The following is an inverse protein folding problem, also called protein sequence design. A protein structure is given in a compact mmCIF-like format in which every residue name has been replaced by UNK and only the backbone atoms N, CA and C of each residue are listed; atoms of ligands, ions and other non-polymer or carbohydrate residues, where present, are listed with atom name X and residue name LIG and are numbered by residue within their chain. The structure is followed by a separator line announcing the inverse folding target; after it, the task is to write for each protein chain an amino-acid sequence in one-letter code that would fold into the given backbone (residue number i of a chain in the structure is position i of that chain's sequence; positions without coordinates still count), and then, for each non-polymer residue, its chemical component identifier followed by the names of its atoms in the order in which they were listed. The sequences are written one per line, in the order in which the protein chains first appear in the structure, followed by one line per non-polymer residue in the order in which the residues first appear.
data_IF_919525457915
#
_entry.id   IF_919525457915
#
_cell.length_a   1.000
_cell.length_b   1.000
_cell.length_c   1.000
_cell.angle_alpha   90.00
_cell.angle_beta   90.00
_cell.angle_gamma   90.00
#
_symmetry.space_group_name_H-M   'P 1'
#
loop_
_entity.id
_entity.type
_entity.pdbx_description
1 polymer ?
#
# COMPACT_ATOMS: atom_id res chain seq x y z
N UNK A 1 36.88 -4.56 4.02
CA UNK A 1 35.27 -4.22 4.06
C UNK A 1 35.29 -3.72 5.40
N UNK A 2 34.76 -2.66 6.03
CA UNK A 2 34.61 -2.59 7.42
C UNK A 2 32.32 -2.22 7.43
N UNK A 3 32.36 -3.47 8.07
CA UNK A 3 30.90 -3.38 8.29
C UNK A 3 30.53 -2.59 9.17
N UNK A 4 29.80 -1.34 8.80
CA UNK A 4 29.04 -0.51 10.12
C UNK A 4 27.75 -1.02 9.69
N UNK A 5 27.12 -0.94 11.41
CA UNK A 5 25.47 -0.98 10.93
C UNK A 5 25.15 -0.18 12.42
N UNK A 6 23.64 0.33 11.64
CA UNK A 6 22.94 1.23 12.13
C UNK A 6 21.90 0.83 12.35
N UNK A 7 20.95 0.74 13.71
CA UNK A 7 19.59 0.21 13.94
C UNK A 7 18.61 1.31 13.84
N UNK A 8 17.97 1.40 13.27
CA UNK A 8 16.94 2.58 12.44
C UNK A 8 15.52 2.24 12.78
N UNK A 9 15.08 2.44 13.82
CA UNK A 9 13.25 1.89 13.91
C UNK A 9 13.14 3.60 13.65
N UNK A 10 12.23 3.66 12.54
CA UNK A 10 11.55 4.30 12.73
C UNK A 10 11.74 5.84 11.98
N UNK A 11 13.25 6.45 12.19
CA UNK A 11 13.83 7.32 11.91
C UNK A 11 14.74 8.04 10.86
N UNK A 12 14.57 9.24 10.50
CA UNK A 12 14.71 9.66 9.20
C UNK A 12 15.80 10.17 9.21
N UNK A 13 16.99 9.49 8.37
CA UNK A 13 18.96 9.64 8.80
C UNK A 13 19.13 10.64 7.63
N UNK A 14 19.13 11.74 7.79
CA UNK A 14 19.88 12.63 6.44
C UNK A 14 21.05 12.06 6.08
N UNK A 15 21.73 11.75 7.02
CA UNK A 15 23.36 11.67 6.27
C UNK A 15 23.25 10.70 4.95
N UNK A 16 22.57 9.72 5.20
CA UNK A 16 22.32 8.27 4.19
C UNK A 16 21.64 8.80 3.23
N UNK A 17 21.18 10.67 3.05
CA UNK A 17 20.57 10.51 1.63
C UNK A 17 21.31 11.79 0.81
N UNK A 18 22.78 11.43 1.51
CA UNK A 18 23.66 12.51 0.74
C UNK A 18 24.66 12.05 -0.11
N UNK A 19 24.79 12.57 -1.24
CA UNK A 19 25.54 12.16 -1.93
C UNK A 19 27.18 11.30 -1.79
N UNK A 20 27.59 10.09 -1.73
CA UNK A 20 28.73 9.26 -1.21
C UNK A 20 28.56 9.54 0.17
N UNK A 21 27.34 9.00 0.92
CA UNK A 21 27.24 9.20 2.18
C UNK A 21 27.54 7.42 2.60
N UNK A 22 27.60 6.54 1.75
CA UNK A 22 28.62 5.39 2.29
C UNK A 22 29.79 5.34 1.25
N UNK A 23 30.65 5.45 1.78
CA UNK A 23 32.22 5.10 1.31
C UNK A 23 32.68 4.00 0.09
N UNK A 24 33.32 3.98 -0.69
CA UNK A 24 33.58 3.22 -2.29
C UNK A 24 33.99 2.02 -0.65
N UNK A 25 33.77 0.51 -1.00
CA UNK A 25 33.92 -0.59 -0.04
C UNK A 25 33.29 -0.77 1.04
N UNK A 26 33.17 0.59 1.78
CA UNK A 26 32.36 0.33 3.26
C UNK A 26 31.03 -0.67 2.52
N UNK A 27 30.25 -1.64 3.66
CA UNK A 27 29.06 -2.24 3.62
C UNK A 27 28.50 -1.57 4.80
N UNK A 28 27.25 -0.60 4.41
CA UNK A 28 26.59 -0.03 5.44
C UNK A 28 24.94 -0.74 5.86
N UNK A 29 25.14 -1.58 6.70
CA UNK A 29 24.13 -2.15 7.15
C UNK A 29 22.78 -1.72 8.02
N UNK A 30 21.57 -1.53 7.45
CA UNK A 30 20.35 -0.66 8.04
C UNK A 30 19.29 -2.21 8.86
N UNK A 31 19.56 -2.09 9.83
CA UNK A 31 18.88 -2.82 10.51
C UNK A 31 17.24 -2.47 10.75
N UNK A 32 15.90 -3.31 11.05
CA UNK A 32 15.10 -2.99 11.48
C UNK A 32 14.03 -2.22 10.67
N UNK A 33 12.66 -1.41 10.96
CA UNK A 33 11.70 -0.61 9.92
C UNK A 33 12.43 0.36 10.01
N UNK A 34 12.91 0.23 8.37
CA UNK A 34 13.18 2.03 7.71
C UNK A 34 11.90 2.28 6.54
N UNK A 35 11.05 2.79 7.24
CA UNK A 35 9.71 3.45 6.92
C UNK A 35 9.51 4.93 6.59
N UNK A 36 10.05 5.86 7.14
CA UNK A 36 10.59 6.73 6.73
C UNK A 36 10.90 7.41 4.89
N UNK A 37 9.42 7.79 4.08
CA UNK A 37 9.40 7.86 3.20
C UNK A 37 10.27 9.60 2.11
N UNK A 38 11.39 10.11 3.38
CA UNK A 38 11.91 10.64 3.39
C UNK A 38 13.53 10.23 2.78
N UNK A 39 13.75 9.04 2.61
CA UNK A 39 14.77 8.43 1.97
C UNK A 39 14.46 7.89 0.63
N UNK A 40 13.25 7.91 0.32
CA UNK A 40 12.70 7.78 -1.14
C UNK A 40 12.34 8.30 -1.87
N UNK A 41 12.32 9.72 -1.02
CA UNK A 41 11.54 10.75 -2.12
C UNK A 41 12.04 11.30 -3.31
N UNK A 42 13.27 11.04 -3.00
CA UNK A 42 14.20 11.78 -4.76
C UNK A 42 13.97 10.63 -5.95
N UNK A 43 13.51 9.65 -5.58
CA UNK A 43 13.68 8.47 -6.23
C UNK A 43 12.55 7.65 -6.67
N UNK A 44 11.48 8.56 -6.25
CA UNK A 44 10.20 7.79 -6.01
C UNK A 44 9.53 6.85 -7.29
N UNK A 45 9.76 7.96 -8.58
CA UNK A 45 9.73 7.81 -9.49
C UNK A 45 10.31 6.38 -10.41
N UNK A 46 11.71 6.55 -9.80
CA UNK A 46 12.76 5.40 -10.32
C UNK A 46 12.38 4.10 -9.76
N UNK A 47 11.84 4.09 -8.26
CA UNK A 47 11.32 3.07 -7.47
C UNK A 47 10.17 2.68 -8.21
N UNK A 48 9.10 3.72 -7.94
CA UNK A 48 7.57 2.69 -8.41
C UNK A 48 7.33 2.38 -9.96
N UNK A 49 8.22 3.25 -11.47
CA UNK A 49 8.61 2.66 -12.87
C UNK A 49 8.98 1.79 -13.13
N UNK A 50 10.38 1.82 -12.51
CA UNK A 50 11.84 0.89 -13.11
C UNK A 50 12.24 0.18 -12.36
N UNK A 51 12.40 -0.26 -10.69
CA UNK A 51 12.83 -0.69 -9.50
C UNK A 51 11.45 -1.69 -9.56
N UNK A 52 10.45 -1.50 -8.68
CA UNK A 52 9.50 -1.89 -8.52
C UNK A 52 8.70 -2.83 -9.57
N UNK A 53 8.94 -4.06 -10.01
CA UNK A 53 8.33 -4.87 -10.77
C UNK A 53 8.08 -5.77 -9.80
N UNK A 54 6.96 -7.41 -10.95
CA UNK A 54 6.58 -8.31 -10.76
C UNK A 54 7.42 -9.27 -11.62
N UNK A 55 7.94 -10.58 -11.36
CA UNK A 55 8.30 -11.06 -12.10
C UNK A 55 7.00 -11.62 -12.83
N UNK A 56 7.31 -12.22 -14.16
CA UNK A 56 6.54 -13.20 -15.12
C UNK A 56 5.15 -13.91 -14.46
N UNK A 57 5.92 -14.51 -13.90
CA UNK A 57 4.75 -15.36 -12.95
C UNK A 57 3.97 -15.08 -12.20
N UNK A 58 4.64 -13.94 -11.30
CA UNK A 58 3.83 -13.46 -9.85
C UNK A 58 2.64 -12.37 -11.17
N UNK A 59 3.03 -11.93 -12.05
CA UNK A 59 2.51 -11.05 -13.50
C UNK A 59 1.06 -11.47 -13.49
N UNK A 60 1.32 -12.27 -14.25
CA UNK A 60 0.27 -13.27 -14.73
C UNK A 60 -0.52 -13.54 -13.41
N UNK A 61 -0.25 -14.69 -12.34
CA UNK A 61 -1.07 -14.45 -11.77
C UNK A 61 -1.89 -13.66 -11.07
N UNK A 62 -1.66 -12.38 -10.80
CA UNK A 62 -1.93 -11.31 -10.28
C UNK A 62 -2.84 -10.75 -11.25
N UNK A 63 -2.29 -10.75 -12.05
CA UNK A 63 -3.22 -9.89 -13.44
C UNK A 63 -4.46 -11.12 -13.78
N UNK A 64 -4.18 -12.17 -14.04
CA UNK A 64 -5.67 -12.94 -13.75
C UNK A 64 -7.12 -12.89 -12.86
N UNK A 65 -6.31 -12.52 -11.66
CA UNK A 65 -7.55 -12.32 -10.70
C UNK A 65 -8.29 -11.33 -11.27
N UNK A 66 -7.97 -9.59 -11.20
CA UNK A 66 -8.36 -8.70 -12.05
C UNK A 66 -9.56 -9.63 -13.67
N UNK A 67 -9.03 -9.71 -14.59
CA UNK A 67 -8.82 -10.72 -15.73
C UNK A 67 -10.73 -11.34 -15.27
N UNK A 68 -10.01 -11.97 -14.14
CA UNK A 68 -11.71 -12.91 -14.23
C UNK A 68 -12.46 -12.29 -13.03
N UNK A 69 -12.22 -11.25 -12.52
CA UNK A 69 -13.20 -10.45 -11.76
C UNK A 69 -13.71 -9.98 -13.40
N UNK A 70 -13.18 -8.36 -14.25
CA UNK A 70 -13.80 -8.27 -15.26
C UNK A 70 -15.02 -9.04 -15.99
N UNK A 71 -14.62 -10.22 -16.36
CA UNK A 71 -15.88 -11.85 -17.12
C UNK A 71 -16.30 -11.93 -16.16
N UNK A 72 -16.27 -12.53 -14.92
CA UNK A 72 -17.29 -12.94 -14.16
C UNK A 72 -18.08 -11.79 -13.23
N UNK A 73 -17.69 -11.23 -13.10
CA UNK A 73 -18.07 -9.94 -12.12
C UNK A 73 -18.40 -8.79 -12.64
N UNK A 74 -18.41 -8.32 -13.70
CA UNK A 74 -18.30 -7.04 -14.31
C UNK A 74 -18.95 -7.21 -15.94
N UNK A 75 -19.15 -8.24 -16.13
CA UNK A 75 -19.34 -8.73 -17.21
C UNK A 75 -18.86 -8.45 -18.79
N UNK A 76 -17.55 -8.32 -18.61
CA UNK A 76 -16.65 -7.19 -19.69
C UNK A 76 -15.48 -8.19 -19.97
N UNK A 77 -15.01 -8.42 -21.57
CA UNK A 77 -13.63 -8.91 -21.10
C UNK A 77 -12.81 -7.61 -22.34
N UNK A 78 -11.94 -6.79 -21.41
CA UNK A 78 -10.53 -5.87 -21.90
C UNK A 78 -9.59 -6.71 -22.33
N UNK A 79 -9.29 -6.29 -23.57
CA UNK A 79 -7.72 -6.58 -23.82
C UNK A 79 -6.78 -6.14 -22.96
N UNK A 80 -6.38 -7.01 -22.22
CA UNK A 80 -4.75 -6.47 -21.37
C UNK A 80 -3.94 -7.18 -21.90
N UNK A 81 -2.94 -6.64 -21.81
CA UNK A 81 -1.34 -7.55 -21.53
C UNK A 81 -0.61 -7.40 -20.63
N UNK A 82 -0.54 -9.09 -20.67
CA UNK A 82 -0.24 -9.59 -18.58
C UNK A 82 1.37 -9.54 -19.14
N UNK A 83 1.90 -9.04 -19.75
CA UNK A 83 3.69 -8.62 -19.69
C UNK A 83 4.44 -7.77 -19.09
N UNK A 84 4.03 -6.78 -18.81
CA UNK A 84 4.50 -5.38 -18.00
C UNK A 84 3.56 -4.86 -17.05
N UNK A 85 4.35 -5.20 -15.97
CA UNK A 85 3.40 -4.40 -14.76
C UNK A 85 2.69 -2.74 -14.81
N UNK A 86 3.88 -1.94 -15.22
CA UNK A 86 2.78 -0.74 -15.44
C UNK A 86 2.42 -0.72 -16.89
N UNK A 87 2.16 -1.24 -18.25
CA UNK A 87 1.43 -1.17 -19.05
C UNK A 87 0.08 -1.80 -18.44
N UNK A 88 -0.17 -2.90 -17.39
CA UNK A 88 -1.38 -3.55 -17.08
C UNK A 88 -1.53 -2.68 -15.86
N UNK A 89 -1.15 -1.77 -14.79
CA UNK A 89 -1.39 -1.05 -13.96
C UNK A 89 -2.25 0.07 -15.07
N UNK A 90 -1.98 0.32 -15.92
CA UNK A 90 -2.37 1.78 -16.65
C UNK A 90 -3.50 1.21 -17.83
N UNK A 91 -3.76 0.04 -18.34
CA UNK A 91 -4.86 -0.62 -18.93
C UNK A 91 -6.15 -0.85 -17.71
N UNK A 92 -5.52 -1.19 -16.60
CA UNK A 92 -6.96 -1.28 -15.73
C UNK A 92 -7.75 0.58 -15.46
N UNK A 93 -6.48 1.21 -15.05
CA UNK A 93 -7.35 2.44 -14.98
C UNK A 93 -7.87 2.93 -15.36
N UNK A 94 -7.85 2.18 -17.34
CA UNK A 94 -8.78 3.24 -18.09
C UNK A 94 -9.57 2.00 -18.47
N UNK A 95 -9.91 1.40 -17.92
CA UNK A 95 -11.14 0.08 -18.43
C UNK A 95 -12.26 0.48 -17.82
N UNK A 96 -13.10 0.43 -18.42
CA UNK A 96 -15.11 0.72 -17.87
C UNK A 96 -15.12 2.03 -17.27
N UNK A 97 -14.54 2.71 -17.07
CA UNK A 97 -14.58 3.89 -16.31
C UNK A 97 -14.57 3.19 -14.41
N UNK A 98 -13.59 1.98 -14.23
CA UNK A 98 -13.89 1.34 -13.02
C UNK A 98 -12.65 1.62 -12.31
N UNK A 99 -12.53 2.56 -10.95
CA UNK A 99 -11.64 2.72 -10.07
C UNK A 99 -11.59 1.88 -9.26
N UNK A 100 -9.87 1.33 -9.52
CA UNK A 100 -9.40 0.26 -8.21
C UNK A 100 -9.05 0.95 -7.01
N UNK A 101 -9.42 0.42 -5.84
CA UNK A 101 -9.00 0.79 -4.62
C UNK A 101 -8.29 -0.27 -4.07
N UNK A 102 -7.23 -0.85 -3.66
CA UNK A 102 -6.17 -1.45 -2.85
C UNK A 102 -6.39 -1.06 -1.53
N UNK A 103 -7.33 -2.42 -0.64
CA UNK A 103 -7.40 -2.42 0.83
C UNK A 103 -6.73 -3.33 1.62
N UNK A 104 -5.62 -2.84 2.51
CA UNK A 104 -4.72 -3.44 3.07
C UNK A 104 -5.11 -3.96 4.61
N UNK A 105 -5.80 -5.08 5.27
CA UNK A 105 -6.10 -4.84 6.91
C UNK A 105 -5.19 -5.70 7.27
N UNK A 106 -4.69 -5.28 8.42
CA UNK A 106 -3.38 -5.79 9.02
C UNK A 106 -4.32 -6.41 10.73
N UNK A 107 -4.17 -7.63 10.73
CA UNK A 107 -4.90 -8.18 11.92
C UNK A 107 -3.86 -9.05 13.06
N UNK A 108 -3.97 -10.42 12.75
CA UNK A 108 -3.52 -11.72 13.39
C UNK A 108 -2.85 -10.68 14.56
N UNK A 109 -1.03 -10.35 14.92
CA UNK A 109 -0.81 -9.95 15.98
C UNK A 109 -1.11 -8.51 16.81
N UNK A 110 -1.75 -8.21 15.51
CA UNK A 110 -2.63 -6.65 15.89
C UNK A 110 -3.49 -6.72 16.78
N UNK A 111 -4.26 -7.83 16.71
CA UNK A 111 -5.50 -7.70 17.48
C UNK A 111 -5.57 -8.49 18.93
N UNK A 112 -4.23 -9.46 18.72
CA UNK A 112 -3.95 -9.27 20.78
C UNK A 112 -3.37 -8.08 21.51
N UNK A 113 -2.48 -7.33 20.29
CA UNK A 113 -1.57 -5.82 20.54
C UNK A 113 -3.03 -5.23 20.57
N UNK A 114 -3.77 -5.14 20.68
CA UNK A 114 -4.93 -4.07 20.19
C UNK A 114 -4.53 -2.96 19.15
N UNK A 115 -3.58 -3.07 18.41
CA UNK A 115 -3.42 -2.06 17.53
C UNK A 115 -4.37 -2.10 16.32
N UNK A 116 -5.25 -3.47 15.86
CA UNK A 116 -6.04 -3.60 14.68
C UNK A 116 -7.11 -2.36 14.24
N UNK A 117 -6.85 -1.65 13.53
CA UNK A 117 -7.88 -1.17 12.71
C UNK A 117 -9.21 -1.29 13.32
N UNK A 118 -10.38 -0.14 13.52
CA UNK A 118 -11.68 -0.61 13.94
C UNK A 118 -12.27 -0.86 11.94
N UNK A 119 -13.50 -1.28 12.62
CA UNK A 119 -14.59 -1.42 11.18
C UNK A 119 -15.03 -0.07 10.96
N UNK A 120 -15.05 0.84 11.98
CA UNK A 120 -15.97 2.07 11.66
C UNK A 120 -14.62 2.78 10.59
N UNK A 121 -13.47 2.92 10.75
CA UNK A 121 -12.02 3.41 10.18
C UNK A 121 -12.46 3.28 8.73
N UNK A 122 -12.48 1.20 8.79
CA UNK A 122 -12.80 0.63 7.41
C UNK A 122 -13.92 1.27 6.73
N UNK A 123 -14.77 1.75 7.24
CA UNK A 123 -16.36 1.25 6.85
C UNK A 123 -16.12 3.24 5.92
N UNK A 124 -15.76 3.52 7.09
CA UNK A 124 -15.56 5.48 6.80
C UNK A 124 -14.95 5.26 5.51
N UNK A 125 -13.55 5.17 5.35
CA UNK A 125 -12.93 5.18 4.12
C UNK A 125 -13.04 4.83 3.16
N UNK A 126 -13.71 3.52 2.77
CA UNK A 126 -14.85 3.18 1.97
C UNK A 126 -15.77 3.72 1.43
N UNK A 127 -16.73 4.94 2.39
CA UNK A 127 -17.72 5.36 1.69
C UNK A 127 -16.76 6.87 1.20
N UNK A 128 -15.49 6.96 1.83
CA UNK A 128 -14.87 8.46 1.16
C UNK A 128 -14.87 7.94 -0.55
N UNK A 129 -14.01 7.00 -0.49
CA UNK A 129 -14.38 6.61 -2.48
C UNK A 129 -15.16 6.34 -3.36
N UNK A 130 -16.09 5.46 -2.07
CA UNK A 130 -17.44 5.33 -3.01
C UNK A 130 -18.56 6.52 -3.26
N UNK A 131 -18.18 7.65 -2.78
CA UNK A 131 -18.68 9.15 -2.78
C UNK A 131 -18.21 9.68 -3.73
N UNK A 132 -16.45 9.26 -3.77
CA UNK A 132 -16.10 10.14 -5.10
C UNK A 132 -15.75 9.04 -6.35
N UNK A 133 -16.05 8.21 -6.37
CA UNK A 133 -15.56 7.49 -7.56
C UNK A 133 -16.61 6.37 -7.61
N UNK A 134 -18.24 6.97 -8.68
CA UNK A 134 -18.90 5.95 -8.67
C UNK A 134 -19.20 4.57 -9.17
N UNK A 135 -17.85 4.12 -9.53
CA UNK A 135 -17.59 2.72 -9.98
C UNK A 135 -16.59 2.25 -9.29
N UNK A 136 -16.35 2.54 -8.36
CA UNK A 136 -14.93 2.10 -7.25
C UNK A 136 -15.85 0.15 -7.15
N UNK A 137 -14.67 0.20 -7.45
CA UNK A 137 -13.75 -1.41 -6.81
C UNK A 137 -12.79 -1.61 -5.49
N UNK A 138 -13.20 -3.03 -4.64
CA UNK A 138 -12.09 -2.73 -3.89
C UNK A 138 -11.24 -4.11 -4.05
N UNK A 139 -10.13 -4.26 -4.19
CA UNK A 139 -9.06 -5.38 -4.03
C UNK A 139 -8.87 -5.37 -2.44
N UNK A 140 -9.20 -6.93 -1.71
CA UNK A 140 -8.34 -6.72 -0.68
C UNK A 140 -7.84 -7.65 -0.26
N UNK A 141 -6.89 -7.31 0.57
CA UNK A 141 -5.17 -8.35 0.93
C UNK A 141 -5.32 -8.25 2.82
N UNK A 142 -5.18 -9.32 3.17
CA UNK A 142 -5.31 -9.23 4.76
C UNK A 142 -4.58 -10.84 5.14
N UNK A 143 -3.33 -10.56 6.31
CA UNK A 143 -3.53 -11.54 7.05
C UNK A 143 -4.27 -12.33 8.19
N UNK A 144 -5.32 -12.08 7.79
CA UNK A 144 -6.87 -12.29 8.00
C UNK A 144 -8.41 -12.35 7.42
N UNK A 145 -8.25 -13.07 6.16
CA UNK A 145 -8.61 -13.10 4.77
C UNK A 145 -10.46 -13.67 5.42
N UNK A 146 -10.40 -14.52 6.84
CA UNK A 146 -11.31 -15.06 6.97
C UNK A 146 -12.59 -13.42 7.77
N UNK A 147 -11.84 -12.59 8.52
CA UNK A 147 -12.70 -11.61 8.74
C UNK A 147 -12.93 -10.69 7.97
N UNK A 148 -11.97 -10.61 6.96
CA UNK A 148 -12.73 -9.28 5.76
C UNK A 148 -13.65 -10.07 4.96
N UNK A 149 -13.89 -11.28 4.75
CA UNK A 149 -14.87 -12.62 4.39
C UNK A 149 -16.12 -11.70 4.83
N UNK A 150 -16.13 -12.07 6.30
CA UNK A 150 -17.18 -11.59 7.02
C UNK A 150 -17.65 -10.15 7.24
N UNK A 151 -16.68 -9.08 7.36
CA UNK A 151 -16.53 -7.76 7.29
C UNK A 151 -17.54 -7.66 5.70
N UNK A 152 -17.10 -7.26 4.74
CA UNK A 152 -17.73 -7.30 3.72
C UNK A 152 -18.38 -8.17 2.82
N UNK A 153 -19.07 -9.15 3.48
CA UNK A 153 -19.74 -10.29 2.84
C UNK A 153 -21.05 -9.82 1.90
N UNK A 154 -21.66 -8.80 2.11
CA UNK A 154 -22.70 -8.37 1.86
C UNK A 154 -22.31 -7.23 0.44
N UNK A 155 -21.05 -6.52 0.33
CA UNK A 155 -21.00 -5.79 -0.75
C UNK A 155 -20.07 -6.06 -2.03
N UNK A 156 -20.96 -6.24 -3.38
CA UNK A 156 -20.61 -6.99 -4.51
C UNK A 156 -19.57 -6.72 -5.29
N UNK A 157 -18.69 -5.26 -4.99
CA UNK A 157 -17.22 -4.81 -5.32
C UNK A 157 -16.42 -4.94 -4.34
N UNK A 158 -16.19 -5.70 -3.33
CA UNK A 158 -15.17 -6.19 -2.70
C UNK A 158 -14.47 -7.67 -3.29
N UNK A 159 -13.27 -7.64 -3.36
CA UNK A 159 -12.97 -9.53 -3.99
C UNK A 159 -11.56 -9.16 -3.34
N UNK A 160 -11.43 -10.19 -2.30
CA UNK A 160 -10.57 -10.70 -1.44
C UNK A 160 -9.36 -11.43 -2.42
N UNK A 161 -8.16 -11.05 -2.55
CA UNK A 161 -6.94 -11.75 -2.67
C UNK A 161 -6.84 -13.50 -2.46
N UNK A 162 -6.79 -14.10 -3.71
CA UNK A 162 -6.87 -16.27 -3.47
C UNK A 162 -6.15 -16.11 -1.75
N UNK A 163 -6.58 -17.23 -1.10
CA UNK A 163 -5.85 -17.97 -0.26
C UNK A 163 -4.62 -18.45 -0.69
N UNK A 164 -4.45 -18.90 -2.00
CA UNK A 164 -2.85 -18.91 -2.59
C UNK A 164 -1.93 -18.35 -3.07
N UNK A 165 -2.24 -16.72 -2.69
CA UNK A 165 -1.40 -15.54 -2.88
C UNK A 165 -0.83 -15.68 -1.36
N UNK A 166 1.02 -15.50 -1.89
CA UNK A 166 1.89 -15.05 -0.53
C UNK A 166 1.52 -13.33 -0.59
N UNK A 167 2.78 -13.14 0.01
CA UNK A 167 2.80 -11.41 0.48
C UNK A 167 3.17 -10.68 -1.02
N UNK A 168 3.79 -11.76 -1.49
CA UNK A 168 4.70 -10.69 -2.78
C UNK A 168 3.53 -10.61 -3.78
N UNK A 169 2.80 -11.64 -3.97
CA UNK A 169 1.26 -11.09 -5.02
C UNK A 169 0.12 -10.74 -4.28
N UNK A 170 0.31 -10.37 -3.19
CA UNK A 170 -0.66 -9.76 -2.57
C UNK A 170 -0.48 -8.19 -2.26
N UNK A 171 1.41 -7.76 -2.26
CA UNK A 171 1.65 -6.32 -3.01
C UNK A 171 1.79 -5.95 -4.15
N UNK A 172 2.03 -7.02 -5.28
CA UNK A 172 1.82 -7.03 -6.52
C UNK A 172 0.40 -6.41 -6.77
N UNK A 173 -1.05 -7.07 -6.39
CA UNK A 173 -2.19 -7.01 -6.66
C UNK A 173 -2.84 -5.54 -6.00
N UNK A 174 -2.23 -5.23 -5.02
CA UNK A 174 -2.72 -3.65 -4.04
C UNK A 174 -1.98 -2.97 -5.18
N UNK A 175 -0.67 -2.88 -5.62
CA UNK A 175 0.22 -1.74 -6.18
C UNK A 175 -0.14 -1.64 -7.18
N UNK A 176 -1.41 -2.31 -8.30
CA UNK A 176 -1.91 -2.17 -9.15
C UNK A 176 -3.36 -1.59 -9.15
N UNK A 177 -3.63 -1.36 -8.20
CA UNK A 177 -4.42 -0.18 -7.92
C UNK A 177 -4.17 1.03 -8.27
N UNK A 178 -5.31 2.02 -8.20
CA UNK A 178 -5.25 3.13 -8.00
C UNK A 178 -5.17 4.38 -7.17
N UNK A 179 -5.92 3.70 -6.03
CA UNK A 179 -5.86 4.60 -4.64
C UNK A 179 -5.73 3.39 -3.58
N UNK A 180 -5.57 3.67 -2.57
CA UNK A 180 -5.52 2.77 -1.41
C UNK A 180 -6.49 3.20 0.40
N UNK A 181 -6.48 2.02 1.05
CA UNK A 181 -6.85 1.81 2.29
C UNK A 181 -6.30 1.27 2.68
N UNK A 182 -5.00 1.94 4.20
CA UNK A 182 -4.40 0.81 4.90
C UNK A 182 -4.79 0.92 5.92
N UNK A 183 -4.87 -0.25 7.06
CA UNK A 183 -4.30 -0.06 8.20
C UNK A 183 -2.65 -0.20 8.90
N UNK A 184 -2.66 -0.05 10.05
CA UNK A 184 -1.92 -0.16 10.36
C UNK A 184 -0.81 -1.07 10.22
N UNK A 185 0.83 -0.97 9.69
CA UNK A 185 1.70 -2.47 9.35
C UNK A 185 2.95 -1.29 8.24
N UNK A 186 3.38 -2.32 7.83
CA UNK A 186 5.11 -1.92 7.26
C UNK A 186 4.28 -1.91 5.74
N UNK A 187 3.81 -3.37 5.53
CA UNK A 187 3.47 -3.92 4.40
C UNK A 187 2.65 -2.76 3.94
N UNK A 188 1.43 -2.65 4.28
CA UNK A 188 0.28 -1.27 3.89
C UNK A 188 0.60 -0.27 3.45
N UNK A 189 1.95 0.51 4.39
CA UNK A 189 2.38 1.41 3.71
C UNK A 189 3.37 1.08 2.90
N UNK A 190 3.88 0.27 2.27
CA UNK A 190 4.17 -0.07 1.19
C UNK A 190 3.69 0.00 0.03
N UNK A 191 2.19 -0.84 0.67
CA UNK A 191 1.59 -1.06 -1.15
C UNK A 191 0.94 0.37 -1.59
N UNK A 192 0.31 0.83 -0.47
CA UNK A 192 0.10 2.47 -0.73
C UNK A 192 1.19 3.59 -1.34
N UNK A 193 2.54 3.21 -0.81
CA UNK A 193 3.15 4.50 -1.45
C UNK A 193 3.80 3.50 -2.72
N UNK A 194 3.46 2.70 -3.35
CA UNK A 194 3.64 1.65 -4.64
C UNK A 194 2.67 2.06 -5.14
N UNK A 195 1.22 1.97 -5.36
CA UNK A 195 0.03 2.15 -5.90
C UNK A 195 0.02 3.94 -6.42
N UNK A 196 0.37 4.83 -5.29
CA UNK A 196 1.14 6.83 -6.25
C UNK A 196 -0.17 7.00 -6.44
N UNK A 197 -1.19 6.84 -5.42
CA UNK A 197 -2.85 7.50 -5.63
C UNK A 197 -2.86 7.99 -4.47
N UNK A 198 -4.31 8.21 -4.08
CA UNK A 198 -4.54 8.84 -3.21
C UNK A 198 -4.91 7.65 -1.77
N UNK A 199 -4.15 8.28 -0.70
CA UNK A 199 -4.17 6.92 0.07
C UNK A 199 -4.72 7.50 1.65
N UNK A 200 -5.76 6.75 2.02
CA UNK A 200 -6.27 6.52 3.32
C UNK A 200 -5.70 5.92 4.21
N UNK A 201 -5.15 6.57 5.78
CA UNK A 201 -5.05 5.37 6.78
C UNK A 201 -4.95 5.66 7.88
N UNK A 202 -4.85 4.52 8.65
CA UNK A 202 -6.03 4.66 10.10
C UNK A 202 -4.84 5.70 10.91
N UNK A 203 -5.47 6.10 12.25
CA UNK A 203 -4.42 6.75 13.19
C UNK A 203 -3.58 5.96 14.24
N UNK A 204 -4.05 4.69 14.00
CA UNK A 204 -3.94 3.85 14.58
C UNK A 204 -2.87 3.24 14.13
N UNK A 205 -1.05 3.59 14.25
CA UNK A 205 -0.04 2.84 13.99
C UNK A 205 0.63 2.97 15.21
N UNK A 206 1.17 2.28 15.97
CA UNK A 206 2.07 1.99 16.69
C UNK A 206 3.74 1.85 16.24
N UNK A 207 3.68 3.14 15.53
CA UNK A 207 5.32 3.52 15.17
C UNK A 207 6.17 4.01 16.41
N UNK A 208 7.11 3.20 16.80
CA UNK A 208 7.97 3.95 17.58
C UNK A 208 8.57 5.15 17.39
N UNK A 209 8.24 5.52 16.17
CA UNK A 209 8.35 7.13 15.02
C UNK A 209 8.24 8.12 16.22
N UNK A 210 9.04 9.00 15.80
CA UNK A 210 9.04 10.19 17.16
C UNK A 210 7.95 10.91 16.26
N UNK A 211 7.67 10.71 15.21
CA UNK A 211 7.00 12.16 14.25
C UNK A 211 6.41 11.60 13.30
N UNK A 212 4.79 11.74 12.97
CA UNK A 212 4.21 11.49 11.62
C UNK A 212 4.67 11.65 10.40
N UNK A 213 5.02 12.84 10.63
CA UNK A 213 5.46 13.65 9.25
C UNK A 213 6.98 13.18 9.01
N UNK A 214 7.59 12.48 9.48
CA UNK A 214 8.84 11.69 8.65
C UNK A 214 8.66 10.47 8.44
N UNK A 215 7.35 9.79 8.71
CA UNK A 215 6.76 8.47 8.66
C UNK A 215 5.61 8.32 7.31
N UNK A 216 4.90 9.10 7.24
CA UNK A 216 3.60 9.19 6.46
C UNK A 216 4.18 10.12 5.25
N UNK A 217 4.16 9.97 4.13
CA UNK A 217 3.58 11.25 3.15
C UNK A 217 2.75 12.06 3.14
N UNK A 218 3.12 13.23 3.47
CA UNK A 218 1.91 14.35 3.58
C UNK A 218 0.79 14.10 2.14
N UNK A 219 0.93 13.55 1.40
CA UNK A 219 -0.42 13.02 0.52
C UNK A 219 -1.15 11.14 1.12
N UNK A 220 -0.68 11.07 2.22
CA UNK A 220 -0.99 9.52 2.92
C UNK A 220 -2.12 10.57 3.67
N UNK A 221 -3.53 10.55 3.70
CA UNK A 221 -4.81 11.19 4.73
C UNK A 221 -5.17 10.08 5.94
N UNK A 222 -5.31 10.87 6.56
CA UNK A 222 -6.18 10.59 8.10
C UNK A 222 -7.90 10.99 7.59
N UNK A 223 -8.91 9.93 8.15
CA UNK A 223 -9.84 10.23 8.27
C UNK A 223 -10.76 11.20 8.60
N UNK A 224 -11.39 12.32 8.19
CA UNK A 224 -11.80 13.21 9.00
C UNK A 224 -10.82 14.87 8.83
N UNK A 225 -9.67 14.45 7.94
CA UNK A 225 -8.78 16.08 8.33
C UNK A 225 -7.73 15.93 6.93
N UNK A 226 -8.41 17.01 6.21
CA UNK A 226 -8.20 17.36 4.83
C UNK A 226 -6.67 17.93 4.78
N UNK A 227 -5.68 17.69 4.44
CA UNK A 227 -4.17 18.13 4.21
C UNK A 227 -3.92 18.02 5.57
N UNK A 228 -2.76 17.13 5.69
CA UNK A 228 -1.46 17.17 6.67
C UNK A 228 -1.12 19.16 6.52
N UNK A 229 -1.92 19.86 7.27
CA UNK A 229 -1.10 20.95 6.94
C UNK A 229 -0.35 20.87 7.67
N UNK A 230 0.92 21.58 7.51
CA UNK A 230 2.44 21.78 7.89
C UNK A 230 2.77 21.84 9.19
N UNK A 231 1.89 21.92 9.93
CA UNK A 231 1.98 22.33 11.41
C UNK A 231 0.76 21.60 11.91
N UNK A 232 0.72 20.72 11.79
CA UNK A 232 -0.03 19.45 13.13
C UNK A 232 0.73 19.25 13.85
N UNK A 233 1.11 20.20 15.47
CA UNK A 233 1.35 19.66 16.64
C UNK A 233 0.55 18.83 17.05
N UNK A 234 1.41 17.24 16.53
CA UNK A 234 0.66 15.85 17.67
C UNK A 234 1.71 15.86 18.53
N UNK A 235 1.38 16.95 19.19
CA UNK A 235 2.47 15.90 20.91
C UNK A 235 1.53 14.56 20.99
N UNK A 236 2.77 13.54 21.41
CA UNK A 236 3.07 12.39 21.96
C UNK A 236 1.96 12.35 23.10
#
# INVERSE_FOLDING_TARGET
MTKKSRSITCQYVPELTRPNAIAPGDIFELKHYWQSYLHFTKYNDDIRQRIFSATQSILQKVSNLFVDIYKLKLHSKPKFSLDNHQLFKKQLAQSNWTTWIGVHVRRSDFVALQFSSSDEYLFFAIEYYIKRYPNAHFIVASDDKRYCRKLFHNRANFFLTPESFSMGEDLIALSLCEHSIVTGGTFGWWTAYLTNGHVIHDKVYPSGCERREYYYPPWFMIPGNVRAQKYSNYTL
#
